data_IF_626579926135
#
_entry.id   IF_626579926135
#
_cell.length_a   1.000
_cell.length_b   1.000
_cell.length_c   1.000
_cell.angle_alpha   90.00
_cell.angle_beta   90.00
_cell.angle_gamma   90.00
#
_symmetry.space_group_name_H-M   'P 1'
#
loop_
_entity.id
_entity.type
_entity.pdbx_description
1 polymer ?
#
# COMPACT_ATOMS: atom_id res chain seq x y z
N UNK A 1 -5.46 -15.21 20.04
CA UNK A 1 -5.47 -17.01 20.22
C UNK A 1 -4.62 -17.42 21.41
N UNK A 2 -5.32 -18.27 22.12
CA UNK A 2 -5.01 -18.75 23.25
C UNK A 2 -4.02 -20.31 22.92
N UNK A 3 -3.29 -20.79 23.61
CA UNK A 3 -3.14 -22.22 23.85
C UNK A 3 -2.61 -22.52 25.07
N UNK A 4 -3.14 -24.02 25.53
CA UNK A 4 -2.45 -24.58 26.25
C UNK A 4 -1.32 -25.39 25.84
N UNK A 5 -0.74 -25.08 27.52
CA UNK A 5 0.50 -26.26 27.20
C UNK A 5 0.52 -27.19 28.63
N UNK A 6 1.17 -28.07 28.08
CA UNK A 6 0.77 -29.11 29.49
C UNK A 6 2.65 -29.91 29.07
N UNK A 7 3.37 -28.83 30.06
CA UNK A 7 5.24 -29.51 30.37
C UNK A 7 5.23 -30.94 31.11
N UNK A 8 6.08 -31.88 29.93
CA UNK A 8 6.46 -33.28 30.34
C UNK A 8 6.55 -33.29 31.49
N UNK A 9 6.38 -33.79 33.15
CA UNK A 9 6.71 -34.07 34.40
C UNK A 9 6.02 -33.05 35.57
N UNK A 10 5.25 -31.95 34.69
CA UNK A 10 4.12 -30.85 34.88
C UNK A 10 3.57 -31.82 35.58
N UNK A 11 3.08 -31.26 36.94
CA UNK A 11 1.09 -31.49 37.84
C UNK A 11 0.24 -30.34 36.86
N UNK A 12 1.08 -29.28 36.43
CA UNK A 12 0.23 -27.99 36.34
C UNK A 12 0.28 -27.78 34.27
N UNK A 13 -1.04 -27.31 34.27
CA UNK A 13 -0.82 -26.44 32.15
C UNK A 13 -1.00 -25.14 32.65
N UNK A 14 -0.26 -24.66 31.77
CA UNK A 14 0.14 -23.42 31.69
C UNK A 14 -0.91 -22.68 30.21
N UNK A 15 -0.90 -21.92 30.12
CA UNK A 15 -2.09 -20.57 29.44
C UNK A 15 -1.30 -19.77 28.90
N UNK A 16 -1.06 -19.77 27.36
CA UNK A 16 -0.70 -19.01 26.51
C UNK A 16 -1.28 -18.00 26.24
N UNK A 17 -1.61 -17.13 26.01
CA UNK A 17 -2.17 -15.85 25.18
C UNK A 17 -0.72 -15.08 23.98
N UNK A 18 -1.46 -14.58 23.07
CA UNK A 18 -1.09 -14.10 21.64
C UNK A 18 -2.41 -12.95 21.21
N UNK A 19 -2.36 -11.80 20.81
CA UNK A 19 -3.20 -11.17 20.56
C UNK A 19 -2.57 -9.40 20.00
N UNK A 20 -3.00 -8.29 19.59
CA UNK A 20 -3.04 -7.39 19.12
C UNK A 20 -3.16 -6.78 20.79
N UNK A 21 -1.72 -5.74 20.79
CA UNK A 21 -1.73 -5.01 21.82
C UNK A 21 -3.11 -4.10 22.58
N UNK A 22 -3.35 -3.98 21.64
CA UNK A 22 -4.95 -3.15 22.02
C UNK A 22 -6.05 -3.59 22.42
N UNK A 23 -6.19 -5.34 22.26
CA UNK A 23 -6.99 -6.37 22.33
C UNK A 23 -6.51 -6.97 23.82
N UNK A 24 -5.21 -6.78 24.13
CA UNK A 24 -4.11 -7.54 25.20
C UNK A 24 -4.75 -6.48 26.42
N UNK A 25 -5.32 -5.84 26.60
CA UNK A 25 -5.75 -4.90 27.04
C UNK A 25 -6.78 -4.76 28.06
N UNK A 26 -7.60 -5.49 26.95
CA UNK A 26 -9.44 -5.93 27.22
C UNK A 26 -9.05 -7.63 27.45
N UNK A 27 -8.20 -8.06 27.37
CA UNK A 27 -8.38 -9.42 27.60
C UNK A 27 -7.82 -9.84 29.37
N UNK A 28 -6.67 -9.38 29.45
CA UNK A 28 -5.68 -9.06 30.42
C UNK A 28 -6.47 -8.04 31.54
N UNK A 29 -7.66 -8.10 31.69
CA UNK A 29 -8.26 -7.54 32.66
C UNK A 29 -8.76 -8.74 34.10
N UNK A 30 -8.47 -8.65 35.19
CA UNK A 30 -8.93 -9.13 36.75
C UNK A 30 -10.11 -10.03 36.31
N UNK A 31 -10.93 -9.33 35.92
CA UNK A 31 -12.10 -9.50 35.93
C UNK A 31 -12.92 -10.87 34.64
N UNK A 32 -11.81 -10.57 33.93
CA UNK A 32 -12.26 -11.56 31.89
C UNK A 32 -10.99 -12.32 32.50
N UNK A 33 -10.34 -12.75 33.12
CA UNK A 33 -8.99 -13.94 33.36
C UNK A 33 -9.53 -14.69 34.01
N UNK A 34 -9.36 -15.65 33.32
CA UNK A 34 -9.06 -17.17 34.23
C UNK A 34 -7.98 -17.42 35.51
N UNK A 35 -8.16 -16.35 36.48
CA UNK A 35 -7.84 -15.33 37.36
C UNK A 35 -6.49 -15.05 37.74
N UNK A 36 -5.38 -15.69 37.21
CA UNK A 36 -3.93 -15.77 37.25
C UNK A 36 -3.10 -15.80 35.70
N UNK A 37 -3.08 -14.83 34.86
CA UNK A 37 -2.28 -14.39 33.86
C UNK A 37 -1.11 -13.36 34.49
N UNK A 38 -0.17 -13.99 33.97
CA UNK A 38 0.80 -12.90 34.09
C UNK A 38 1.92 -12.54 32.70
N UNK A 39 1.88 -11.12 32.85
CA UNK A 39 2.27 -10.50 31.51
C UNK A 39 4.00 -10.55 31.25
N UNK A 40 4.22 -11.56 30.51
CA UNK A 40 5.34 -12.09 30.10
C UNK A 40 6.63 -10.80 29.30
N UNK A 41 5.62 -9.75 27.96
CA UNK A 41 6.38 -8.90 27.32
C UNK A 41 5.71 -8.89 26.18
N UNK A 42 6.20 -7.84 25.27
CA UNK A 42 5.75 -7.63 23.75
C UNK A 42 6.73 -8.43 22.61
N UNK A 43 6.43 -8.63 21.99
CA UNK A 43 7.22 -9.50 20.88
C UNK A 43 7.10 -8.21 19.56
N UNK A 44 8.01 -7.10 19.44
CA UNK A 44 7.97 -6.67 17.96
C UNK A 44 8.49 -7.05 16.47
N UNK A 45 7.60 -7.58 15.82
CA UNK A 45 7.93 -7.97 14.48
C UNK A 45 7.79 -6.83 13.71
N UNK A 46 9.22 -6.61 12.67
CA UNK A 46 9.23 -5.82 12.29
C UNK A 46 10.05 -6.04 10.49
N UNK A 47 9.20 -5.99 9.26
CA UNK A 47 9.64 -6.37 8.30
C UNK A 47 10.96 -5.10 7.53
N UNK A 48 12.20 -5.85 7.79
CA UNK A 48 13.46 -5.02 7.26
C UNK A 48 12.96 -4.87 5.92
N UNK A 49 13.24 -3.32 5.71
CA UNK A 49 13.40 -2.88 4.61
C UNK A 49 15.31 -3.55 3.78
N UNK A 50 14.99 -4.08 2.50
CA UNK A 50 15.85 -4.58 2.02
C UNK A 50 17.15 -3.30 1.91
N UNK A 51 18.21 -2.99 2.38
CA UNK A 51 19.50 -2.08 2.30
C UNK A 51 20.14 -1.78 1.05
N UNK A 52 19.11 -2.30 -0.23
CA UNK A 52 19.05 -2.22 -1.59
C UNK A 52 18.16 -1.47 -1.93
N UNK A 53 17.38 -0.89 -1.37
CA UNK A 53 16.00 -0.51 -1.50
C UNK A 53 16.13 0.76 -1.55
N UNK A 54 16.44 1.53 -0.53
CA UNK A 54 16.34 3.17 -0.83
C UNK A 54 17.49 3.84 -1.72
N UNK A 55 18.29 2.95 -2.05
CA UNK A 55 20.16 3.75 -3.17
C UNK A 55 19.08 3.64 -4.49
N UNK A 56 18.55 1.90 -4.48
CA UNK A 56 17.32 2.03 -6.11
C UNK A 56 16.80 3.38 -6.13
N UNK A 57 15.37 3.45 -5.08
CA UNK A 57 14.44 4.13 -5.45
C UNK A 57 15.03 5.51 -6.01
N UNK A 58 16.17 6.16 -5.11
CA UNK A 58 16.81 7.49 -5.13
C UNK A 58 17.39 7.75 -6.81
N UNK A 59 18.13 6.44 -7.07
CA UNK A 59 18.72 6.21 -8.76
C UNK A 59 17.85 6.56 -9.57
N UNK A 60 16.41 5.62 -9.58
CA UNK A 60 15.40 5.89 -10.20
C UNK A 60 14.76 7.41 -10.29
N UNK A 61 14.47 8.44 -9.09
CA UNK A 61 14.27 9.23 -8.93
C UNK A 61 15.15 10.27 -9.49
N UNK A 62 16.08 10.43 -9.52
CA UNK A 62 17.27 11.06 -10.04
C UNK A 62 17.37 11.12 -11.44
N UNK A 63 16.98 9.46 -12.36
CA UNK A 63 16.16 9.34 -13.55
C UNK A 63 15.00 9.77 -14.01
N UNK A 64 14.35 10.57 -13.34
CA UNK A 64 12.96 10.75 -13.53
C UNK A 64 11.58 9.75 -13.90
N UNK A 65 11.92 8.92 -13.40
CA UNK A 65 11.23 7.52 -13.68
C UNK A 65 10.03 7.62 -12.38
N UNK A 66 8.81 7.66 -12.68
CA UNK A 66 8.00 7.36 -11.94
C UNK A 66 7.96 6.17 -10.69
N UNK A 67 8.09 5.64 -10.07
CA UNK A 67 8.18 4.46 -8.88
C UNK A 67 6.60 4.61 -8.26
N UNK A 68 5.40 3.45 -7.95
CA UNK A 68 4.31 3.31 -8.05
C UNK A 68 4.58 2.10 -7.17
N UNK A 69 4.18 1.95 -5.47
CA UNK A 69 3.81 0.81 -4.93
C UNK A 69 2.60 0.03 -5.24
N UNK A 70 2.43 -0.92 -4.96
CA UNK A 70 1.58 -2.20 -5.75
C UNK A 70 1.71 -3.36 -4.67
N UNK A 71 0.90 -3.08 -3.54
CA UNK A 71 0.84 -4.46 -2.52
C UNK A 71 -0.43 -4.83 -2.56
N UNK A 72 -0.52 -5.89 -1.50
CA UNK A 72 -1.13 -6.79 -0.65
C UNK A 72 -1.67 -6.37 0.49
N UNK A 73 -0.86 -5.86 1.36
CA UNK A 73 -0.68 -5.42 2.47
C UNK A 73 -1.37 -3.92 3.26
N UNK A 74 -1.85 -3.59 4.28
CA UNK A 74 -2.39 -2.48 5.09
C UNK A 74 -1.84 -1.47 4.30
N UNK A 75 -2.68 -0.48 3.65
CA UNK A 75 -2.32 1.01 3.02
C UNK A 75 -1.49 1.73 4.73
N UNK A 76 -1.95 1.22 5.90
CA UNK A 76 -0.89 2.55 6.79
C UNK A 76 0.79 1.65 6.85
N UNK A 77 1.17 0.27 6.45
CA UNK A 77 2.37 -0.05 6.45
C UNK A 77 2.74 0.09 5.16
N UNK A 78 2.34 0.28 4.18
CA UNK A 78 2.78 0.76 2.98
C UNK A 78 3.22 1.78 2.76
N UNK A 79 2.47 3.13 3.72
CA UNK A 79 2.89 4.40 3.77
C UNK A 79 3.96 4.57 4.51
N UNK A 80 4.37 3.80 5.52
CA UNK A 80 5.29 3.79 6.74
C UNK A 80 6.51 2.88 5.36
N UNK A 81 6.42 2.46 5.07
CA UNK A 81 7.53 1.74 4.36
C UNK A 81 7.74 2.42 2.90
N UNK A 82 6.94 3.23 2.55
CA UNK A 82 7.34 4.25 1.38
C UNK A 82 7.98 5.44 1.53
N UNK A 83 7.63 5.83 2.94
CA UNK A 83 8.62 6.86 3.52
C UNK A 83 9.95 6.63 4.23
N UNK A 84 10.18 5.41 4.60
CA UNK A 84 11.29 4.41 4.77
C UNK A 84 12.45 4.52 3.70
N UNK A 85 11.85 3.70 3.10
CA UNK A 85 12.25 4.24 1.67
C UNK A 85 12.88 4.73 0.49
N UNK A 86 11.88 6.10 0.84
CA UNK A 86 12.16 7.51 -0.15
C UNK A 86 11.07 7.54 -0.51
N UNK A 87 10.36 6.49 -1.70
CA UNK A 87 9.34 6.53 -2.45
C UNK A 87 8.46 7.79 -2.01
N UNK A 88 7.90 8.19 -0.78
CA UNK A 88 7.12 9.39 -0.13
C UNK A 88 8.04 10.21 0.56
N UNK A 89 7.78 11.16 0.55
CA UNK A 89 8.50 12.01 1.22
C UNK A 89 7.73 12.08 2.54
N UNK A 90 8.99 12.71 3.40
CA UNK A 90 8.47 12.71 5.14
C UNK A 90 7.49 13.71 5.11
N UNK A 91 7.76 14.74 4.36
CA UNK A 91 7.16 15.76 4.36
C UNK A 91 5.72 16.43 4.15
N UNK A 92 5.68 15.26 2.76
CA UNK A 92 4.43 15.27 1.83
C UNK A 92 3.23 14.63 2.29
N UNK A 93 2.49 15.25 2.30
CA UNK A 93 1.13 14.70 2.80
C UNK A 93 0.18 13.48 2.09
N UNK A 94 0.00 12.56 2.33
CA UNK A 94 -0.05 11.27 2.12
C UNK A 94 -1.79 11.21 2.43
N UNK A 95 -2.84 11.26 1.58
CA UNK A 95 -4.55 11.10 1.32
C UNK A 95 -4.74 9.51 0.66
N UNK A 96 -5.86 9.13 2.07
CA UNK A 96 -6.09 7.91 1.82
C UNK A 96 -7.70 7.73 2.07
N UNK A 97 -8.15 7.42 0.72
CA UNK A 97 -9.53 7.28 0.90
C UNK A 97 -10.82 6.59 1.79
N UNK A 98 -11.66 6.38 2.19
CA UNK A 98 -12.84 6.05 2.90
C UNK A 98 -13.78 6.25 2.15
N UNK A 99 -14.96 5.08 2.59
CA UNK A 99 -16.34 5.22 2.11
C UNK A 99 -16.85 5.96 3.18
N UNK A 100 -17.94 7.30 3.17
CA UNK A 100 -18.58 7.95 3.83
C UNK A 100 -19.80 7.04 3.90
N UNK A 101 -20.50 6.63 3.03
CA UNK A 101 -21.82 6.06 2.54
C UNK A 101 -21.72 4.81 1.63
N UNK A 102 -21.90 3.56 1.88
CA UNK A 102 -22.09 2.71 1.08
C UNK A 102 -20.97 1.95 0.75
N UNK A 103 -20.44 1.11 0.38
CA UNK A 103 -18.98 0.08 -0.27
C UNK A 103 -18.98 0.03 -1.67
N UNK A 104 -17.64 -1.02 -1.64
CA UNK A 104 -17.14 -0.98 -3.51
C UNK A 104 -18.05 -1.59 -4.20
N UNK A 105 -19.22 -2.40 -3.86
CA UNK A 105 -20.34 -2.80 -4.59
C UNK A 105 -21.08 -2.00 -4.62
N UNK A 106 -21.78 -0.96 -4.13
CA UNK A 106 -22.50 0.07 -4.62
C UNK A 106 -22.26 1.13 -5.54
N UNK A 107 -22.48 1.47 -6.81
CA UNK A 107 -22.35 2.53 -7.43
C UNK A 107 -22.81 3.95 -6.78
N UNK A 108 -23.56 4.25 -5.52
CA UNK A 108 -24.13 5.22 -4.93
C UNK A 108 -23.84 5.97 -3.76
N UNK A 109 -22.24 4.88 -3.80
CA UNK A 109 -21.06 5.19 -2.87
C UNK A 109 -20.93 6.54 -2.66
N UNK A 110 -20.23 7.13 -1.38
CA UNK A 110 -19.14 8.09 -1.83
C UNK A 110 -17.81 7.93 -0.73
N UNK A 111 -17.32 8.57 -1.28
CA UNK A 111 -15.98 8.74 -0.86
C UNK A 111 -15.10 9.98 -0.34
N UNK A 112 -14.43 10.13 0.87
CA UNK A 112 -13.68 11.20 1.01
C UNK A 112 -12.53 10.59 0.87
N UNK A 113 -10.94 11.63 0.90
CA UNK A 113 -9.86 11.43 1.30
C UNK A 113 -9.42 12.28 2.04
N UNK A 114 -8.87 11.35 3.39
CA UNK A 114 -8.14 11.97 4.46
C UNK A 114 -6.64 11.98 4.75
N UNK A 115 -6.32 12.73 5.06
CA UNK A 115 -5.08 12.78 5.44
C UNK A 115 -4.72 12.26 6.39
N UNK A 116 -3.52 11.32 6.30
CA UNK A 116 -2.80 10.59 7.49
C UNK A 116 -2.68 11.54 8.74
N UNK A 117 -2.39 12.61 8.36
CA UNK A 117 -1.89 13.17 9.30
C UNK A 117 -2.79 14.16 10.28
N UNK A 118 -4.10 14.46 9.79
CA UNK A 118 -4.79 15.33 9.78
C UNK A 118 -6.18 15.32 9.26
N UNK A 119 -7.02 14.37 9.99
CA UNK A 119 -8.23 14.27 9.45
C UNK A 119 -9.43 15.41 8.87
N UNK A 120 -9.06 16.71 9.84
CA UNK A 120 -10.04 17.81 8.95
C UNK A 120 -9.15 18.21 7.42
N UNK A 121 -8.17 18.02 6.77
CA UNK A 121 -7.63 18.05 5.80
C UNK A 121 -8.52 17.01 4.67
N UNK A 122 -8.98 17.50 3.92
CA UNK A 122 -9.72 17.02 2.74
C UNK A 122 -9.47 17.00 1.58
N UNK A 123 -9.46 16.19 0.67
CA UNK A 123 -9.77 16.36 -1.06
C UNK A 123 -10.72 16.21 -1.64
N UNK A 124 -11.20 16.87 -2.25
CA UNK A 124 -12.63 16.83 -2.87
C UNK A 124 -12.84 15.49 -3.83
N UNK A 125 -14.06 14.97 -3.85
CA UNK A 125 -14.11 13.13 -4.26
C UNK A 125 -13.78 13.58 -5.81
N UNK A 126 -14.04 14.17 -6.68
CA UNK A 126 -14.10 14.29 -7.90
C UNK A 126 -12.71 14.45 -8.46
N UNK A 127 -12.61 15.96 -8.04
CA UNK A 127 -10.95 16.64 -8.12
C UNK A 127 -9.84 16.17 -7.76
N UNK A 128 -10.40 15.68 -6.59
CA UNK A 128 -8.85 14.66 -6.07
C UNK A 128 -7.94 16.08 -5.29
N UNK A 129 -8.47 17.20 -5.48
CA UNK A 129 -7.37 18.42 -5.43
C UNK A 129 -8.19 18.74 -3.95
N UNK A 130 -7.12 19.44 -2.13
CA UNK A 130 -7.16 19.90 -1.27
C UNK A 130 -8.49 20.71 -1.16
N UNK A 131 -9.38 20.84 -0.23
CA UNK A 131 -10.87 21.46 -0.21
C UNK A 131 -10.38 22.52 0.61
N UNK A 132 -10.01 23.95 0.28
CA UNK A 132 -9.85 24.83 1.11
C UNK A 132 -11.20 25.74 1.25
N UNK A 133 -11.41 26.50 2.20
CA UNK A 133 -12.38 27.27 2.65
C UNK A 133 -11.40 28.53 1.62
N UNK A 134 -11.75 29.00 0.87
CA UNK A 134 -11.60 30.56 0.21
C UNK A 134 -10.19 31.04 0.59
N UNK A 135 -9.65 31.51 -0.39
CA UNK A 135 -9.23 32.82 -0.93
C UNK A 135 -8.11 32.63 -1.73
N UNK A 136 -7.80 33.04 -3.16
CA UNK A 136 -6.60 32.68 -3.88
C UNK A 136 -5.99 31.74 -4.48
N UNK A 137 -6.77 31.51 -5.41
CA UNK A 137 -6.71 30.61 -6.72
C UNK A 137 -7.18 30.87 -7.53
N UNK A 138 -6.14 31.73 -8.82
CA UNK A 138 -6.46 31.87 -9.76
C UNK A 138 -6.11 29.91 -10.97
N UNK A 139 -7.53 30.07 -11.34
CA UNK A 139 -7.94 28.52 -11.82
C UNK A 139 -6.98 27.98 -12.96
N UNK A 140 -6.26 28.92 -13.13
CA UNK A 140 -4.89 29.33 -14.45
C UNK A 140 -3.49 28.59 -14.01
N UNK A 141 -3.35 28.41 -12.49
CA UNK A 141 -1.84 27.55 -12.12
C UNK A 141 -1.80 26.42 -12.46
N UNK A 142 -1.60 25.79 -13.49
CA UNK A 142 -0.78 24.97 -14.56
C UNK A 142 -0.16 23.97 -13.00
N UNK A 143 0.60 24.29 -12.59
CA UNK A 143 0.93 24.02 -10.92
C UNK A 143 0.25 23.87 -9.47
N UNK A 144 -0.07 22.91 -8.97
CA UNK A 144 -0.71 22.91 -7.53
C UNK A 144 0.15 22.85 -6.64
N UNK A 145 0.67 24.12 -6.13
CA UNK A 145 1.88 24.14 -5.61
C UNK A 145 1.82 23.17 -4.20
N UNK A 146 0.52 22.64 -3.95
CA UNK A 146 0.89 21.47 -2.86
C UNK A 146 1.39 19.99 -3.00
N UNK A 147 2.55 19.19 -3.43
CA UNK A 147 3.05 18.28 -3.39
C UNK A 147 2.24 17.28 -2.08
N UNK A 148 1.06 16.59 -2.89
CA UNK A 148 0.63 15.36 -2.19
C UNK A 148 0.25 14.32 -2.94
N UNK A 149 0.26 13.47 -1.89
CA UNK A 149 0.20 12.13 -2.81
C UNK A 149 -0.60 11.13 -2.13
N UNK A 150 -1.10 10.08 -3.20
CA UNK A 150 -2.72 9.70 -2.75
C UNK A 150 -2.26 8.20 -2.16
N UNK A 151 -2.82 7.71 -1.49
CA UNK A 151 -2.54 6.04 -1.31
C UNK A 151 -4.04 5.46 -1.19
N UNK A 152 -4.64 4.51 -2.20
CA UNK A 152 -5.26 4.20 -2.98
C UNK A 152 -5.91 2.53 -2.36
N UNK A 153 -6.59 2.54 -1.57
CA UNK A 153 -6.86 1.08 -0.94
C UNK A 153 -7.84 0.38 -2.21
N UNK A 154 -7.73 -1.04 -2.51
CA UNK A 154 -8.02 -1.85 -3.30
C UNK A 154 -9.67 -1.71 -3.54
N UNK A 155 -10.20 -1.89 -2.64
CA UNK A 155 -11.64 -1.49 -2.76
C UNK A 155 -12.27 -0.73 -3.75
N UNK A 156 -11.32 0.50 -3.13
CA UNK A 156 -11.79 2.03 -3.68
C UNK A 156 -11.79 2.26 -4.75
N UNK A 157 -10.01 1.50 -4.84
CA UNK A 157 -9.65 1.35 -6.45
C UNK A 157 -10.97 0.89 -7.61
N UNK A 158 -11.04 -0.39 -7.22
CA UNK A 158 -12.37 -0.93 -7.90
C UNK A 158 -13.32 -0.16 -7.97
N UNK A 159 -14.13 0.34 -7.24
CA UNK A 159 -15.17 1.16 -7.11
C UNK A 159 -15.36 2.39 -7.68
N UNK A 160 -13.80 2.99 -7.91
CA UNK A 160 -13.85 3.68 -9.18
C UNK A 160 -13.33 3.81 -10.42
N UNK A 161 -13.10 2.22 -10.72
CA UNK A 161 -12.51 1.63 -11.97
C UNK A 161 -14.43 1.65 -12.33
N UNK A 162 -15.07 0.70 -11.55
CA UNK A 162 -16.57 0.28 -11.94
C UNK A 162 -17.15 1.18 -12.31
N UNK A 163 -17.32 2.71 -11.38
CA UNK A 163 -18.71 3.50 -11.16
C UNK A 163 -18.01 4.94 -11.23
N UNK A 164 -16.75 5.53 -11.63
CA UNK A 164 -16.06 6.18 -11.17
C UNK A 164 -16.17 6.97 -12.51
N UNK A 165 -15.98 8.29 -12.69
CA UNK A 165 -16.19 8.91 -13.17
C UNK A 165 -15.09 8.98 -14.34
N UNK A 166 -14.12 9.30 -15.75
CA UNK A 166 -12.85 8.86 -16.24
C UNK A 166 -11.97 10.37 -15.80
N UNK A 167 -12.19 11.49 -15.48
CA UNK A 167 -11.64 12.25 -15.09
C UNK A 167 -11.12 12.08 -13.76
N UNK A 168 -11.80 11.17 -12.81
CA UNK A 168 -10.93 10.77 -11.92
C UNK A 168 -10.28 9.55 -11.49
N UNK A 169 -11.21 8.89 -12.56
CA UNK A 169 -9.86 7.63 -12.61
C UNK A 169 -8.90 8.15 -12.79
N UNK A 170 -8.78 8.98 -13.95
CA UNK A 170 -7.04 9.25 -14.64
C UNK A 170 -6.53 9.91 -13.52
N UNK A 171 -6.99 11.09 -12.62
CA UNK A 171 -6.69 12.00 -11.48
C UNK A 171 -6.18 11.04 -10.72
N UNK A 172 -6.02 10.03 -10.35
CA UNK A 172 -6.01 8.82 -9.29
C UNK A 172 -4.72 8.26 -9.56
N UNK A 173 -4.93 7.71 -11.16
CA UNK A 173 -3.66 7.02 -11.67
C UNK A 173 -2.42 8.01 -11.63
N UNK A 174 -2.60 9.53 -12.07
CA UNK A 174 -1.69 9.77 -12.26
C UNK A 174 -1.08 10.45 -11.29
N UNK A 175 -1.81 10.39 -9.98
CA UNK A 175 -1.23 11.07 -8.41
C UNK A 175 -1.24 9.90 -7.50
N UNK A 176 -1.87 8.83 -7.63
CA UNK A 176 -1.42 7.29 -7.00
C UNK A 176 0.07 7.16 -6.83
N UNK A 177 0.31 6.78 -5.52
CA UNK A 177 2.02 6.58 -5.11
C UNK A 177 1.91 5.17 -4.66
N UNK A 178 0.90 4.81 -3.98
CA UNK A 178 0.92 3.37 -3.51
C UNK A 178 -0.60 3.03 -3.58
N UNK A 179 -0.88 2.18 -4.05
CA UNK A 179 -1.82 0.82 -4.77
C UNK A 179 -1.53 0.07 -3.39
N UNK A 180 -2.49 -0.02 -2.22
CA UNK A 180 -2.76 -0.98 -1.08
C UNK A 180 -4.02 -1.75 -0.89
N UNK A 181 -3.93 -3.16 -0.36
CA UNK A 181 -4.60 -4.30 -0.28
C UNK A 181 -5.19 -4.52 -1.83
N UNK A 182 -4.49 -4.80 -2.51
CA UNK A 182 -4.74 -5.30 -4.28
C UNK A 182 -4.68 -6.53 -4.11
N UNK A 183 -5.89 -6.89 -5.00
CA UNK A 183 -5.93 -8.65 -5.34
C UNK A 183 -4.52 -8.43 -6.46
N UNK A 184 -4.27 -10.06 -7.08
CA UNK A 184 -3.54 -10.44 -8.40
C UNK A 184 -4.20 -9.28 -9.43
N UNK A 185 -6.00 -9.34 -9.31
CA UNK A 185 -6.12 -9.00 -10.67
C UNK A 185 -6.40 -7.21 -10.69
N UNK A 186 -6.47 -7.17 -9.49
CA UNK A 186 -6.35 -5.54 -9.56
C UNK A 186 -5.10 -4.75 -9.36
N UNK A 187 -3.88 -5.37 -9.83
CA UNK A 187 -2.33 -5.13 -9.53
C UNK A 187 -2.19 -5.31 -11.39
N UNK A 188 -3.10 -6.33 -12.32
CA UNK A 188 -2.79 -6.30 -13.44
C UNK A 188 -3.76 -5.36 -14.17
N UNK A 189 -4.68 -4.91 -13.63
CA UNK A 189 -5.61 -4.09 -14.35
C UNK A 189 -5.09 -2.45 -14.06
N UNK A 190 -4.35 -2.38 -12.65
CA UNK A 190 -3.47 -1.44 -12.29
C UNK A 190 -2.28 -0.89 -13.81
N UNK A 191 -1.71 -1.95 -14.05
CA UNK A 191 -0.97 -2.01 -14.89
C UNK A 191 -1.45 -1.69 -16.29
N UNK A 192 -2.58 -2.09 -16.82
CA UNK A 192 -3.64 -1.72 -17.92
C UNK A 192 -4.07 -0.23 -18.10
N UNK A 193 -4.44 0.07 -17.28
CA UNK A 193 -5.05 1.11 -16.99
C UNK A 193 -3.57 2.48 -17.04
N UNK A 194 -2.69 1.97 -16.67
CA UNK A 194 -2.05 3.55 -16.39
C UNK A 194 -1.02 3.19 -17.97
N UNK A 195 -1.44 2.26 -18.42
CA UNK A 195 -0.86 2.33 -19.94
C UNK A 195 -1.47 2.64 -21.29
N UNK A 196 -3.05 2.38 -20.65
CA UNK A 196 -4.28 3.19 -21.66
C UNK A 196 -4.32 4.78 -21.55
N UNK A 197 -3.33 5.43 -20.57
CA UNK A 197 -3.45 7.18 -20.38
C UNK A 197 -2.01 6.99 -21.12
N UNK A 198 -0.76 5.97 -21.38
CA UNK A 198 -0.11 6.40 -22.08
C UNK A 198 1.54 6.32 -21.61
N UNK A 199 1.64 5.47 -20.32
CA UNK A 199 2.49 5.23 -19.73
C UNK A 199 3.30 3.95 -20.25
N UNK A 200 4.52 4.16 -20.47
CA UNK A 200 5.34 2.71 -20.56
C UNK A 200 5.63 2.10 -19.16
N UNK A 201 5.06 0.74 -18.59
CA UNK A 201 4.93 0.54 -17.56
C UNK A 201 6.02 -0.61 -17.14
N UNK A 202 6.98 -0.25 -16.27
CA UNK A 202 7.92 -2.16 -16.15
C UNK A 202 7.66 -2.30 -14.14
N UNK A 203 6.95 -3.56 -14.09
CA UNK A 203 6.38 -4.32 -13.11
C UNK A 203 7.66 -5.03 -12.40
N UNK A 204 7.99 -4.82 -11.01
CA UNK A 204 8.80 -6.10 -10.32
C UNK A 204 8.25 -6.57 -9.56
N UNK A 205 8.23 -7.89 -9.00
CA UNK A 205 7.53 -8.82 -8.12
C UNK A 205 8.33 -10.20 -7.91
N UNK A 206 8.23 -10.73 -6.84
CA UNK A 206 8.23 -11.54 -6.55
C UNK A 206 7.58 -13.09 -6.33
N UNK A 207 6.67 -12.71 -6.04
CA UNK A 207 5.75 -14.03 -6.03
C UNK A 207 4.35 -14.07 -7.13
N UNK A 208 3.74 -15.29 -6.98
CA UNK A 208 2.88 -15.81 -7.71
C UNK A 208 1.45 -14.99 -7.69
N UNK A 209 1.37 -13.94 -7.01
CA UNK A 209 0.36 -12.99 -6.91
C UNK A 209 0.50 -11.68 -7.90
N UNK A 210 1.84 -11.37 -8.25
CA UNK A 210 2.19 -10.75 -9.87
C UNK A 210 2.85 -11.55 -10.95
N UNK A 211 2.25 -12.55 -11.17
CA UNK A 211 2.36 -12.82 -12.31
C UNK A 211 1.21 -12.35 -13.55
N UNK A 212 0.18 -11.99 -12.94
CA UNK A 212 -0.76 -11.17 -14.40
C UNK A 212 0.09 -9.62 -14.63
N UNK A 213 0.29 -9.06 -13.35
CA UNK A 213 0.92 -7.37 -13.93
C UNK A 213 2.25 -7.53 -14.32
N UNK A 214 3.20 -8.28 -14.03
CA UNK A 214 4.49 -8.71 -15.10
C UNK A 214 4.71 -9.56 -16.06
N UNK A 215 3.08 -9.94 -15.95
CA UNK A 215 2.48 -10.10 -18.12
C UNK A 215 2.18 -9.36 -18.73
N UNK A 216 1.61 -8.60 -18.14
CA UNK A 216 0.83 -7.39 -18.86
C UNK A 216 1.61 -6.01 -19.04
N UNK A 217 2.73 -5.69 -17.77
CA UNK A 217 3.72 -4.72 -17.92
C UNK A 217 4.24 -5.14 -19.55
N UNK A 218 4.90 -3.37 -19.85
CA UNK A 218 5.86 -3.44 -21.03
C UNK A 218 7.18 -3.82 -20.86
N UNK A 219 7.36 -4.17 -19.38
CA UNK A 219 8.75 -5.35 -18.64
C UNK A 219 8.28 -5.50 -17.73
N UNK A 220 8.27 -6.45 -17.47
CA UNK A 220 7.99 -7.39 -16.25
C UNK A 220 9.52 -7.73 -15.66
N UNK A 221 9.65 -8.02 -14.41
CA UNK A 221 11.22 -8.30 -13.76
C UNK A 221 10.47 -9.08 -12.71
N UNK A 222 10.70 -10.44 -12.55
CA UNK A 222 10.86 -11.54 -11.58
C UNK A 222 11.76 -11.59 -10.67
N UNK A 223 11.57 -11.03 -9.72
CA UNK A 223 13.16 -10.89 -8.55
C UNK A 223 13.24 -12.28 -8.08
N UNK A 224 12.48 -13.17 -8.19
CA UNK A 224 12.70 -14.90 -7.70
C UNK A 224 12.87 -15.56 -8.98
N UNK A 225 13.50 -16.80 -8.52
CA UNK A 225 13.29 -18.22 -9.85
C UNK A 225 11.59 -18.86 -9.38
N UNK A 226 11.15 -18.32 -8.43
CA UNK A 226 9.75 -18.96 -8.17
C UNK A 226 8.65 -19.03 -9.73
N UNK A 227 7.63 -19.38 -9.37
CA UNK A 227 6.44 -19.48 -10.31
C UNK A 227 6.21 -18.42 -10.91
N UNK A 228 6.38 -16.79 -10.06
CA UNK A 228 6.84 -15.59 -10.82
C UNK A 228 7.54 -15.65 -12.41
N UNK A 229 8.78 -16.55 -12.70
CA UNK A 229 9.94 -16.68 -13.55
C UNK A 229 8.81 -16.61 -14.80
N UNK A 230 8.03 -17.67 -14.73
CA UNK A 230 7.68 -17.97 -15.92
C UNK A 230 6.64 -16.84 -16.80
N UNK A 231 5.72 -15.85 -16.12
CA UNK A 231 5.50 -14.59 -16.52
C UNK A 231 6.46 -13.90 -17.16
N UNK A 232 7.58 -13.46 -16.75
CA UNK A 232 8.28 -12.18 -16.61
C UNK A 232 9.75 -12.85 -17.86
N UNK A 233 9.55 -11.38 -18.46
CA UNK A 233 10.41 -11.68 -19.44
C UNK A 233 12.01 -11.55 -19.22
N UNK A 234 12.27 -11.29 -17.96
CA UNK A 234 13.37 -11.37 -17.01
C UNK A 234 13.49 -11.56 -15.78
N UNK A 235 14.30 -12.32 -15.30
CA UNK A 235 14.54 -12.93 -13.77
C UNK A 235 15.78 -12.65 -12.85
N UNK A 236 15.75 -12.07 -12.25
CA UNK A 236 16.63 -11.59 -11.00
C UNK A 236 17.26 -12.59 -10.17
N UNK A 237 18.23 -13.11 -9.79
CA UNK A 237 18.90 -14.49 -9.29
C UNK A 237 18.77 -13.85 -7.61
N UNK A 238 19.18 -11.95 -7.52
CA UNK A 238 19.09 -11.27 -6.40
C UNK A 238 17.40 -11.38 -5.99
N UNK A 239 17.09 -11.56 -4.79
CA UNK A 239 15.55 -11.01 -4.63
C UNK A 239 15.75 -9.63 -4.28
N UNK A 240 16.63 -8.62 -4.66
CA UNK A 240 16.52 -7.38 -4.08
C UNK A 240 16.44 -6.54 -5.75
N UNK A 241 15.76 -4.78 -5.74
CA UNK A 241 15.13 -4.29 -6.89
C UNK A 241 16.12 -3.96 -7.75
N UNK A 242 17.63 -4.23 -7.31
CA UNK A 242 18.76 -3.62 -7.64
C UNK A 242 18.99 -4.10 -9.50
N UNK A 243 18.25 -5.28 -9.44
CA UNK A 243 18.13 -5.43 -11.29
C UNK A 243 17.34 -4.78 -12.16
N UNK A 244 16.57 -3.85 -11.56
CA UNK A 244 15.78 -3.20 -11.96
C UNK A 244 16.69 -1.61 -13.09
N UNK A 245 18.02 -1.58 -12.24
CA UNK A 245 18.73 -0.53 -12.96
C UNK A 245 19.52 -1.10 -13.66
N UNK A 246 19.83 -2.61 -13.70
CA UNK A 246 20.57 -3.18 -14.94
C UNK A 246 19.83 -3.18 -16.13
N UNK A 247 18.37 -3.18 -16.01
CA UNK A 247 17.43 -3.55 -16.95
C UNK A 247 17.45 -2.79 -17.94
N UNK A 248 17.39 -1.17 -17.43
CA UNK A 248 17.04 -0.19 -17.65
C UNK A 248 18.45 0.49 -18.72
N UNK A 249 19.47 0.36 -18.39
CA UNK A 249 20.84 0.44 -18.54
C UNK A 249 20.93 0.58 -20.03
#
# INVERSE_FOLDING_TARGET
>A
MSVLVKRLRSPTIEVYVKGAPEIMRDICRAESLEQDLEFLGIIIFENKLKPETPPVIETLKRAKIRQIMCTGDNVLTAISVSRECGLISKNTKAYIPQFVKGSSVNPRSSIVWESLDNSNDLLDSQSLKPIRSSENYSEFSLVDPFEYDLAVTGDVFRWIVDYGDEMTLYRMLIKGQIFARMSPDEKHELVEKLQEIGYCVGFCGDGANDCGALKAADVGLSLSDAEASVAAPFTSRNMDIGCVIEVIK
#
